data_IF_214509425452
#
_entry.id   IF_214509425452
#
_cell.length_a   1.000
_cell.length_b   1.000
_cell.length_c   1.000
_cell.angle_alpha   90.00
_cell.angle_beta   90.00
_cell.angle_gamma   90.00
#
_symmetry.space_group_name_H-M   'P 1'
#
loop_
_entity.id
_entity.type
_entity.pdbx_description
1 polymer ?
#
# COMPACT_ATOMS: atom_id res chain seq x y z
N UNK A 1 26.52 13.49 -18.11
CA UNK A 1 25.56 14.21 -17.44
C UNK A 1 24.86 13.11 -16.43
N UNK A 2 24.18 12.99 -15.40
CA UNK A 2 24.05 12.59 -14.27
C UNK A 2 22.48 13.06 -14.58
N UNK A 3 21.70 11.61 -14.11
CA UNK A 3 20.15 11.80 -14.74
C UNK A 3 19.50 11.32 -12.94
N UNK A 4 19.51 12.02 -11.94
CA UNK A 4 18.83 11.68 -10.69
C UNK A 4 17.53 11.15 -10.84
N UNK A 5 16.96 10.25 -10.87
CA UNK A 5 15.49 9.64 -10.69
C UNK A 5 14.87 9.95 -9.44
N UNK A 6 13.22 10.48 -9.55
CA UNK A 6 12.53 11.17 -8.61
C UNK A 6 11.80 9.53 -8.58
N UNK A 7 11.12 9.48 -7.71
CA UNK A 7 10.15 8.43 -7.70
C UNK A 7 9.19 9.07 -7.87
N UNK A 8 8.34 10.07 -7.47
CA UNK A 8 6.83 10.84 -7.27
C UNK A 8 7.22 11.98 -8.12
N UNK A 9 6.26 12.58 -8.53
CA UNK A 9 6.34 14.00 -9.37
C UNK A 9 6.39 15.29 -8.08
N UNK A 10 5.79 14.66 -7.13
CA UNK A 10 5.85 15.67 -5.43
C UNK A 10 7.25 15.31 -4.66
N UNK A 11 8.05 14.06 -5.07
CA UNK A 11 9.08 13.44 -4.02
C UNK A 11 10.18 14.33 -4.03
N UNK A 12 9.79 15.41 -2.43
CA UNK A 12 10.86 15.82 -2.02
C UNK A 12 11.53 15.58 -1.32
N UNK A 13 11.97 14.68 -0.59
CA UNK A 13 12.23 14.02 0.42
C UNK A 13 13.55 13.11 -0.73
N UNK A 14 13.22 12.72 -1.89
CA UNK A 14 13.91 12.02 -3.42
C UNK A 14 14.91 13.48 -3.69
N UNK A 15 14.24 14.57 -3.88
CA UNK A 15 14.92 15.25 -4.01
C UNK A 15 15.81 16.02 -3.58
N UNK A 16 15.82 15.83 -2.37
CA UNK A 16 16.74 16.53 -1.33
C UNK A 16 17.50 15.56 -1.15
N UNK A 17 17.85 14.29 -1.16
CA UNK A 17 18.46 13.02 -0.43
C UNK A 17 19.51 13.54 -1.91
N UNK A 18 19.20 12.98 -3.67
CA UNK A 18 19.71 13.26 -4.47
C UNK A 18 20.62 14.19 -4.66
N UNK A 19 19.77 15.82 -4.45
CA UNK A 19 20.59 17.32 -4.24
C UNK A 19 21.60 17.17 -3.53
N UNK A 20 21.29 16.73 -1.99
CA UNK A 20 22.44 16.79 -1.25
C UNK A 20 23.71 15.97 -1.89
N UNK A 21 23.55 14.31 -2.46
CA UNK A 21 24.69 13.55 -3.04
C UNK A 21 25.00 14.26 -4.38
N UNK A 22 24.44 14.83 -5.11
CA UNK A 22 25.12 16.07 -6.31
C UNK A 22 26.17 16.84 -5.52
N UNK A 23 25.51 17.59 -4.43
CA UNK A 23 26.20 18.77 -4.29
C UNK A 23 27.84 18.16 -3.48
N UNK A 24 27.54 16.81 -2.94
CA UNK A 24 28.75 16.68 -2.21
C UNK A 24 30.06 16.24 -3.22
N UNK A 25 29.56 15.36 -4.41
CA UNK A 25 30.37 15.22 -5.23
C UNK A 25 30.59 16.81 -6.05
N UNK A 26 30.22 17.45 -5.92
CA UNK A 26 30.66 18.56 -6.58
C UNK A 26 30.40 18.71 -7.80
N UNK A 27 29.05 18.16 -8.39
CA UNK A 27 28.11 18.16 -9.66
C UNK A 27 27.35 19.06 -9.85
N UNK A 28 28.29 20.21 -10.71
CA UNK A 28 27.19 21.49 -11.59
C UNK A 28 26.03 21.46 -11.85
N UNK A 29 24.83 22.57 -11.46
CA UNK A 29 23.60 21.88 -12.24
C UNK A 29 23.59 21.86 -13.93
N UNK A 30 24.26 22.30 -14.48
CA UNK A 30 24.33 22.44 -16.06
C UNK A 30 24.62 20.54 -16.72
N UNK A 31 25.17 20.18 -15.24
CA UNK A 31 25.16 18.49 -15.41
C UNK A 31 24.18 17.72 -15.32
N UNK A 32 23.33 18.12 -14.94
CA UNK A 32 22.10 17.60 -13.98
C UNK A 32 20.89 17.22 -14.87
N UNK A 33 20.37 16.40 -15.22
CA UNK A 33 19.16 16.07 -16.06
C UNK A 33 18.26 15.63 -15.00
N UNK A 34 17.09 16.23 -14.35
CA UNK A 34 16.11 15.54 -13.43
C UNK A 34 15.08 14.67 -14.30
N UNK A 35 14.84 13.34 -14.15
CA UNK A 35 13.96 12.55 -14.38
C UNK A 35 13.12 12.34 -13.26
N UNK A 36 11.82 12.39 -13.58
CA UNK A 36 10.89 11.97 -12.88
C UNK A 36 10.50 10.27 -13.77
N UNK A 37 10.78 8.94 -13.12
CA UNK A 37 10.34 8.03 -13.02
C UNK A 37 9.25 7.58 -14.12
N UNK A 38 8.88 7.61 -15.88
CA UNK A 38 7.55 7.20 -15.92
C UNK A 38 6.70 6.23 -15.97
N UNK A 39 7.23 5.49 -14.87
CA UNK A 39 6.38 4.42 -14.77
C UNK A 39 5.55 4.90 -13.01
N UNK A 40 4.66 6.12 -13.61
CA UNK A 40 3.79 7.06 -13.25
C UNK A 40 2.59 6.48 -12.51
N UNK A 41 2.56 5.55 -11.81
CA UNK A 41 1.39 5.64 -10.98
C UNK A 41 0.99 5.14 -9.43
N UNK A 42 2.90 4.38 -9.08
CA UNK A 42 2.75 3.43 -8.00
C UNK A 42 3.61 4.21 -6.55
N UNK A 43 3.65 5.41 -6.53
CA UNK A 43 4.65 5.45 -5.35
C UNK A 43 4.24 6.66 -4.70
N UNK A 44 3.44 5.67 -3.72
CA UNK A 44 2.76 6.78 -2.30
C UNK A 44 3.21 6.57 -1.51
N UNK A 45 3.86 7.32 -1.26
CA UNK A 45 5.36 8.01 -0.42
C UNK A 45 4.54 8.35 1.24
N UNK A 46 4.17 7.72 2.21
CA UNK A 46 3.73 8.51 2.95
C UNK A 46 5.03 8.29 4.61
N UNK A 47 5.57 9.49 4.94
CA UNK A 47 6.53 9.48 6.02
C UNK A 47 7.69 9.30 6.29
N UNK A 48 8.52 9.87 6.45
CA UNK A 48 10.37 10.25 6.38
C UNK A 48 10.93 8.92 7.39
N UNK A 49 12.17 8.33 7.45
CA UNK A 49 12.97 7.28 7.99
C UNK A 49 12.64 6.28 7.78
N UNK A 50 13.59 5.35 8.05
CA UNK A 50 15.05 5.60 7.73
C UNK A 50 15.28 3.84 7.43
N UNK A 51 16.58 4.20 6.67
CA UNK A 51 17.94 3.10 6.63
C UNK A 51 18.65 3.79 6.12
N UNK A 52 20.31 3.41 7.21
CA UNK A 52 21.50 3.68 6.37
C UNK A 52 21.82 3.15 5.98
N UNK A 53 22.74 2.94 5.13
CA UNK A 53 24.63 2.71 4.93
C UNK A 53 24.65 3.40 3.75
N UNK A 54 26.11 4.09 4.10
CA UNK A 54 27.09 4.27 2.62
C UNK A 54 26.43 5.75 2.25
N UNK A 55 26.56 6.68 2.30
CA UNK A 55 27.67 7.75 2.40
C UNK A 55 26.97 9.00 3.08
N UNK A 56 27.32 8.58 4.34
CA UNK A 56 27.47 10.02 5.36
C UNK A 56 29.05 10.23 5.23
N UNK A 57 29.11 11.18 3.83
CA UNK A 57 30.28 12.68 4.13
C UNK A 57 29.62 13.91 4.10
N UNK A 58 29.32 13.91 5.81
CA UNK A 58 28.97 15.23 6.69
C UNK A 58 29.64 16.36 5.68
N UNK A 59 29.16 17.34 4.80
CA UNK A 59 29.50 18.49 4.36
C UNK A 59 28.10 19.09 5.21
N UNK A 60 28.84 19.92 6.21
CA UNK A 60 27.34 21.10 6.80
C UNK A 60 27.18 21.81 5.81
N UNK A 61 25.94 21.36 4.70
CA UNK A 61 25.72 22.57 3.48
C UNK A 61 24.84 23.28 4.48
N UNK A 62 25.29 24.50 4.24
CA UNK A 62 24.07 25.72 5.10
C UNK A 62 23.60 26.42 3.88
N UNK A 63 21.97 26.44 4.15
CA UNK A 63 21.19 27.30 3.79
C UNK A 63 20.24 27.98 4.39
N UNK A 64 19.71 29.40 3.72
CA UNK A 64 18.90 29.79 5.04
C UNK A 64 17.65 29.25 5.06
N UNK A 65 17.32 29.76 5.94
CA UNK A 65 15.61 28.75 7.10
C UNK A 65 14.52 28.66 5.92
N UNK A 66 14.22 29.80 4.84
CA UNK A 66 13.33 29.90 4.04
C UNK A 66 13.15 29.28 2.94
N UNK A 67 14.73 28.53 2.35
CA UNK A 67 14.81 27.58 1.21
C UNK A 67 13.88 26.03 1.13
N UNK A 68 14.07 25.37 2.53
CA UNK A 68 13.50 24.11 2.45
C UNK A 68 11.78 24.60 2.32
N UNK A 69 11.25 25.08 2.85
CA UNK A 69 9.83 25.50 3.01
C UNK A 69 9.36 26.03 1.74
N UNK A 70 10.46 26.76 0.82
CA UNK A 70 9.86 27.02 -0.79
C UNK A 70 9.91 25.80 -1.56
N UNK A 71 10.92 25.13 -1.10
CA UNK A 71 11.27 23.84 -1.71
C UNK A 71 10.39 22.78 -2.27
N UNK A 72 9.73 22.39 -0.86
CA UNK A 72 8.68 21.82 -0.27
C UNK A 72 7.40 22.23 -0.99
N UNK A 73 7.01 23.43 -1.13
CA UNK A 73 6.06 23.79 -2.02
C UNK A 73 6.11 23.63 -3.24
N UNK A 74 7.59 24.14 -4.03
CA UNK A 74 7.26 24.29 -5.52
C UNK A 74 7.43 22.72 -5.72
N UNK A 75 8.04 21.94 -5.51
CA UNK A 75 8.39 20.32 -5.59
C UNK A 75 6.54 20.10 -5.94
N UNK A 76 5.74 20.27 -5.37
CA UNK A 76 4.19 20.30 -5.93
C UNK A 76 3.75 20.74 -7.00
N UNK A 77 4.07 21.18 -7.77
CA UNK A 77 4.21 22.52 -8.98
C UNK A 77 4.39 21.31 -10.18
N UNK A 78 3.27 21.33 -11.41
CA UNK A 78 3.53 19.97 -12.34
C UNK A 78 4.75 20.97 -13.59
N UNK A 79 5.19 21.88 -13.17
CA UNK A 79 6.19 22.34 -14.46
C UNK A 79 7.56 21.50 -14.59
N UNK A 80 7.97 21.03 -15.31
CA UNK A 80 8.81 20.29 -15.61
C UNK A 80 10.23 20.67 -14.98
N UNK A 81 10.66 21.41 -15.48
CA UNK A 81 12.28 22.08 -14.94
C UNK A 81 12.29 22.94 -13.44
N UNK A 82 11.62 22.35 -12.62
CA UNK A 82 11.27 22.79 -11.38
C UNK A 82 12.65 22.31 -10.73
N UNK A 83 12.64 21.46 -10.65
CA UNK A 83 13.63 20.27 -9.87
C UNK A 83 14.94 21.09 -9.98
N UNK A 84 14.84 20.90 -11.52
CA UNK A 84 16.48 21.61 -11.91
C UNK A 84 16.71 23.04 -11.35
N UNK A 85 15.65 23.79 -11.64
CA UNK A 85 15.63 25.21 -10.80
C UNK A 85 16.47 25.42 -9.49
N UNK A 86 15.34 24.40 -8.42
CA UNK A 86 15.32 24.37 -7.05
C UNK A 86 17.22 23.63 -6.61
N UNK A 87 17.60 22.81 -7.74
CA UNK A 87 18.90 22.46 -7.45
C UNK A 87 20.06 23.35 -7.54
N UNK A 88 19.53 24.28 -8.87
CA UNK A 88 20.43 25.96 -9.57
C UNK A 88 20.65 26.37 -8.37
N UNK A 89 19.33 26.80 -7.68
CA UNK A 89 19.32 27.92 -6.76
C UNK A 89 20.52 26.84 -5.24
N UNK A 90 20.11 26.19 -5.46
CA UNK A 90 20.61 25.29 -4.16
C UNK A 90 22.09 25.00 -4.22
N UNK A 91 22.33 25.47 -5.43
CA UNK A 91 24.13 25.70 -5.86
C UNK A 91 24.15 26.88 -5.40
N UNK A 92 23.91 27.95 -6.17
CA UNK A 92 24.51 29.08 -5.75
C UNK A 92 24.71 29.53 -4.43
N UNK A 93 23.45 29.03 -3.44
CA UNK A 93 23.42 29.25 -2.26
C UNK A 93 24.61 28.61 -0.90
N UNK A 94 25.31 27.58 -2.07
CA UNK A 94 26.23 27.30 -1.41
C UNK A 94 27.34 27.45 -1.71
N UNK A 95 27.56 28.32 -2.78
CA UNK A 95 28.94 28.84 -3.69
C UNK A 95 28.77 30.05 -3.41
N UNK A 96 28.37 30.71 -2.64
CA UNK A 96 28.31 32.08 -1.84
C UNK A 96 27.45 33.12 -2.30
N UNK A 97 26.57 32.77 -2.87
CA UNK A 97 25.42 33.59 -2.90
C UNK A 97 24.09 33.60 -1.67
N UNK A 98 24.83 33.91 -0.49
CA UNK A 98 23.76 33.03 0.68
C UNK A 98 22.60 34.40 0.79
N UNK A 99 22.36 35.51 0.11
CA UNK A 99 21.36 36.23 0.42
C UNK A 99 20.69 36.05 -0.77
N UNK A 100 20.98 35.20 -1.75
CA UNK A 100 20.15 34.97 -3.36
C UNK A 100 18.72 35.16 -3.42
N UNK A 101 17.67 34.60 -1.95
CA UNK A 101 16.38 34.28 -2.11
C UNK A 101 15.56 35.89 -1.45
N UNK A 102 16.66 36.62 -0.56
CA UNK A 102 16.20 38.04 -0.93
C UNK A 102 16.04 38.80 -2.29
N UNK A 103 16.64 38.37 -3.12
CA UNK A 103 17.08 39.18 -4.59
C UNK A 103 15.38 38.50 -5.08
N UNK A 104 14.48 39.47 -5.03
CA UNK A 104 13.52 39.10 -6.35
C UNK A 104 13.34 39.18 -7.23
N UNK A 105 14.72 40.42 -7.75
CA UNK A 105 14.37 40.41 -9.39
C UNK A 105 15.74 39.39 -9.95
N UNK A 106 16.17 38.46 -9.02
CA UNK A 106 16.94 37.52 -9.60
C UNK A 106 16.03 36.22 -10.55
N UNK A 107 16.13 35.85 -12.04
CA UNK A 107 15.09 34.99 -12.72
C UNK A 107 14.94 33.55 -11.86
N UNK A 108 16.06 33.16 -11.79
CA UNK A 108 15.91 31.87 -10.94
C UNK A 108 14.30 31.92 -9.26
N UNK A 109 14.64 32.98 -8.62
CA UNK A 109 13.46 33.06 -7.32
C UNK A 109 12.31 34.20 -8.25
N UNK A 110 12.16 34.84 -8.88
CA UNK A 110 11.44 35.06 -9.50
C UNK A 110 10.38 33.85 -9.83
N UNK A 111 11.04 32.76 -10.77
CA UNK A 111 10.30 31.88 -11.67
C UNK A 111 9.65 30.77 -10.34
N UNK A 112 10.86 30.36 -9.51
CA UNK A 112 10.11 29.96 -8.32
C UNK A 112 9.33 30.14 -7.91
N UNK A 113 9.31 31.59 -7.19
CA UNK A 113 7.94 32.53 -6.64
C UNK A 113 6.63 32.39 -7.11
N UNK A 114 6.94 32.55 -8.61
CA UNK A 114 5.87 31.90 -9.58
C UNK A 114 4.90 30.52 -9.18
N UNK A 115 5.85 29.91 -9.58
CA UNK A 115 5.32 28.16 -9.30
C UNK A 115 4.91 28.43 -7.47
N UNK A 116 5.43 28.64 -6.34
CA UNK A 116 4.88 28.40 -5.25
C UNK A 116 3.17 29.18 -5.13
N UNK A 117 3.05 30.40 -5.60
CA UNK A 117 2.34 31.17 -5.72
C UNK A 117 1.61 30.22 -6.65
N UNK A 118 1.25 29.56 -7.32
CA UNK A 118 0.48 28.90 -8.06
C UNK A 118 -0.12 27.23 -7.23
N UNK A 119 0.86 27.12 -6.31
CA UNK A 119 0.61 26.03 -5.70
C UNK A 119 -0.21 26.33 -4.61
N UNK A 120 0.15 27.22 -4.09
CA UNK A 120 -0.32 27.74 -2.87
C UNK A 120 -1.51 28.36 -3.34
N UNK A 121 -2.33 28.98 -4.17
CA UNK A 121 -3.45 29.37 -4.68
C UNK A 121 -4.69 27.55 -4.98
N UNK A 122 -3.48 26.73 -5.13
CA UNK A 122 -4.29 25.48 -5.30
C UNK A 122 -4.77 24.94 -4.53
N UNK A 123 -3.75 24.79 -3.66
CA UNK A 123 -3.95 24.07 -2.22
C UNK A 123 -4.66 25.13 -1.08
N UNK A 124 -5.29 26.74 -1.41
CA UNK A 124 -5.67 27.62 -0.78
C UNK A 124 -7.20 26.80 -1.29
N UNK A 125 -7.92 27.02 -2.62
CA UNK A 125 -8.90 26.41 -3.57
C UNK A 125 -8.92 24.93 -2.90
N UNK A 126 -8.12 23.85 -2.62
CA UNK A 126 -8.65 22.71 -1.82
C UNK A 126 -9.37 22.60 -1.12
N UNK A 127 -8.70 23.64 -0.30
CA UNK A 127 -9.07 23.59 1.64
C UNK A 127 -10.38 24.22 1.48
N UNK A 128 -10.74 25.48 0.36
CA UNK A 128 -12.22 26.40 0.49
C UNK A 128 -13.25 25.52 -0.23
N UNK A 129 -12.77 24.36 -1.27
CA UNK A 129 -14.10 23.93 -2.24
C UNK A 129 -14.01 22.29 -1.37
N UNK A 130 -13.87 21.70 -1.11
CA UNK A 130 -13.60 20.36 -0.46
C UNK A 130 -15.04 20.51 0.37
N UNK A 131 -15.93 20.29 0.13
CA UNK A 131 -17.05 19.69 1.15
C UNK A 131 -17.73 18.26 1.28
N UNK A 132 -17.38 17.75 2.36
CA UNK A 132 -17.70 16.37 2.83
C UNK A 132 -19.13 16.30 3.04
N UNK A 133 -19.50 15.08 2.29
CA UNK A 133 -21.01 15.03 2.23
C UNK A 133 -21.02 13.10 2.99
N UNK A 134 -21.94 13.03 3.58
CA UNK A 134 -22.15 11.99 4.30
C UNK A 134 -22.14 11.08 3.14
N UNK A 135 -22.19 9.63 2.80
CA UNK A 135 -22.71 8.59 2.44
C UNK A 135 -23.34 8.02 3.02
N UNK A 136 -24.86 7.80 2.22
CA UNK A 136 -25.65 6.55 2.92
C UNK A 136 -25.79 4.89 3.16
N UNK A 137 -25.69 3.68 3.61
CA UNK A 137 -25.44 2.97 3.47
C UNK A 137 -24.24 2.04 3.68
N UNK A 138 -23.47 2.62 4.10
CA UNK A 138 -22.02 2.18 4.81
C UNK A 138 -22.10 1.80 6.52
N UNK A 139 -21.67 0.87 6.89
CA UNK A 139 -22.37 0.08 8.39
C UNK A 139 -21.74 1.67 9.08
N UNK A 140 -20.26 1.84 8.74
CA UNK A 140 -19.94 3.10 9.30
C UNK A 140 -19.89 4.77 8.77
N UNK A 141 -20.39 5.52 9.74
CA UNK A 141 -20.42 6.95 9.05
C UNK A 141 -18.98 7.58 8.27
N UNK A 142 -19.64 7.73 7.37
CA UNK A 142 -18.28 7.96 6.19
C UNK A 142 -18.49 9.00 5.30
N UNK A 143 -17.80 9.81 5.16
CA UNK A 143 -17.61 11.25 4.64
C UNK A 143 -16.65 11.12 2.91
N UNK A 144 -17.62 11.43 1.88
CA UNK A 144 -16.60 11.80 0.71
C UNK A 144 -16.79 13.06 0.03
N UNK A 145 -16.38 13.44 -0.75
CA UNK A 145 -15.51 14.37 -1.54
C UNK A 145 -14.86 14.12 -2.82
N UNK A 146 -15.29 14.91 -3.82
CA UNK A 146 -13.96 14.98 -4.98
C UNK A 146 -13.34 16.03 -4.61
N UNK A 147 -12.66 16.28 -5.40
CA UNK A 147 -11.23 17.40 -5.89
C UNK A 147 -10.26 17.19 -6.96
N UNK A 148 -10.54 18.44 -7.88
CA UNK A 148 -9.66 18.18 -9.06
C UNK A 148 -8.07 19.13 -9.04
N UNK A 149 -7.36 18.76 -9.01
CA UNK A 149 -6.06 19.63 -8.58
C UNK A 149 -5.29 19.82 -9.60
N UNK A 150 -4.97 21.26 -9.63
CA UNK A 150 -4.14 21.45 -10.90
C UNK A 150 -2.47 21.18 -10.77
N UNK A 151 -2.06 20.97 -8.99
CA UNK A 151 -0.72 21.02 -9.33
C UNK A 151 -0.83 19.51 -8.12
N UNK A 152 -0.22 19.09 -8.02
CA UNK A 152 0.55 17.49 -7.15
C UNK A 152 0.47 17.82 -5.32
N UNK A 153 -1.14 18.61 -5.15
CA UNK A 153 -1.40 19.21 -4.14
C UNK A 153 -1.73 18.02 -2.66
N UNK A 154 -2.10 17.12 -3.19
CA UNK A 154 -2.91 15.99 -2.21
C UNK A 154 -2.13 16.02 -0.80
N UNK A 155 -1.37 15.01 -1.35
CA UNK A 155 -0.37 14.58 -0.03
C UNK A 155 -0.49 16.54 1.22
N UNK A 156 0.36 16.84 0.37
CA UNK A 156 0.59 18.64 1.26
C UNK A 156 -0.53 18.85 1.89
N UNK A 157 -2.03 18.79 1.08
CA UNK A 157 -3.13 19.31 1.47
C UNK A 157 -3.70 18.42 3.06
N UNK A 158 -3.67 17.31 2.28
CA UNK A 158 -4.22 16.26 3.57
C UNK A 158 -4.02 16.08 4.83
N UNK A 159 -3.05 16.87 5.04
CA UNK A 159 -2.91 17.05 6.73
C UNK A 159 -3.45 18.39 7.28
N UNK A 160 -3.82 19.35 6.71
CA UNK A 160 -4.82 20.15 6.90
C UNK A 160 -6.65 19.05 7.44
N UNK A 161 -6.65 18.52 6.40
CA UNK A 161 -8.08 18.08 6.37
C UNK A 161 -8.36 16.86 7.40
N UNK A 162 -6.88 16.38 8.03
CA UNK A 162 -6.66 15.43 8.96
C UNK A 162 -7.41 16.24 10.63
N UNK A 163 -5.95 17.10 10.51
CA UNK A 163 -6.13 18.13 11.70
C UNK A 163 -7.73 18.36 12.07
N UNK A 164 -8.24 19.21 11.00
CA UNK A 164 -9.61 20.44 11.03
C UNK A 164 -10.92 18.86 11.50
N UNK A 165 -10.80 18.13 10.47
CA UNK A 165 -11.86 16.48 10.60
C UNK A 165 -11.28 15.23 11.23
N UNK A 166 -10.84 15.22 11.95
CA UNK A 166 -9.75 14.00 12.93
C UNK A 166 -10.86 12.86 13.48
N UNK A 167 -12.30 13.46 13.95
CA UNK A 167 -13.33 12.83 14.67
C UNK A 167 -14.24 11.83 13.84
N UNK A 168 -14.09 12.43 12.15
CA UNK A 168 -14.95 11.53 11.55
C UNK A 168 -14.37 11.01 10.21
N UNK A 169 -14.83 9.79 9.72
CA UNK A 169 -14.02 8.92 8.58
C UNK A 169 -14.49 9.76 7.17
N UNK A 170 -13.23 10.02 6.57
CA UNK A 170 -13.48 10.58 5.34
C UNK A 170 -12.67 10.20 4.32
N UNK A 171 -13.01 10.56 2.71
CA UNK A 171 -12.34 10.31 1.78
C UNK A 171 -12.44 11.52 0.60
N UNK A 172 -11.35 11.77 0.08
CA UNK A 172 -11.29 12.89 -0.62
C UNK A 172 -10.56 11.93 -2.17
N UNK A 173 -11.47 12.10 -3.06
CA UNK A 173 -10.87 11.36 -4.56
C UNK A 173 -10.44 12.36 -5.59
N UNK A 174 -9.06 12.18 -6.26
CA UNK A 174 -8.96 12.59 -6.96
C UNK A 174 -8.28 12.08 -8.69
N UNK A 175 -8.31 12.63 -9.58
CA UNK A 175 -7.49 11.82 -10.84
C UNK A 175 -6.20 11.89 -10.24
N UNK A 176 -5.62 12.09 -9.61
CA UNK A 176 -4.35 11.93 -9.48
C UNK A 176 -3.78 10.67 -8.13
N UNK A 177 -5.02 10.54 -7.57
CA UNK A 177 -4.67 9.77 -5.86
C UNK A 177 -5.91 9.98 -5.02
N UNK A 178 -6.63 8.75 -4.48
CA UNK A 178 -7.10 9.16 -3.23
C UNK A 178 -6.57 9.61 -1.98
N UNK A 179 -7.18 9.64 -0.95
CA UNK A 179 -6.57 9.95 0.59
C UNK A 179 -7.63 9.55 1.08
N UNK A 180 -7.64 8.71 2.20
CA UNK A 180 -8.51 8.34 3.36
C UNK A 180 -7.79 8.69 4.84
N UNK A 181 -9.03 9.05 5.71
CA UNK A 181 -8.89 9.15 6.94
C UNK A 181 -9.84 8.28 7.85
N UNK A 182 -9.36 6.95 8.30
CA UNK A 182 -9.90 6.45 9.12
C UNK A 182 -10.12 7.20 11.03
N UNK A 183 -9.77 8.21 11.05
CA UNK A 183 -9.47 8.55 12.66
C UNK A 183 -8.24 8.02 13.28
N UNK A 184 -7.53 6.92 13.04
CA UNK A 184 -6.35 6.74 13.31
C UNK A 184 -5.02 6.91 12.34
N UNK A 185 -5.36 6.85 11.31
CA UNK A 185 -4.67 6.70 9.98
C UNK A 185 -5.03 7.39 8.51
N UNK A 186 -3.94 8.02 8.09
CA UNK A 186 -4.34 8.70 7.06
C UNK A 186 -3.43 7.93 5.79
N UNK A 187 -4.76 7.40 5.28
CA UNK A 187 -3.70 6.39 3.75
C UNK A 187 -4.08 6.98 2.23
N UNK A 188 -3.40 6.77 1.55
CA UNK A 188 -3.46 7.23 0.16
C UNK A 188 -3.48 6.00 -0.80
N UNK A 189 -4.39 6.38 -1.53
CA UNK A 189 -4.38 5.68 -2.75
C UNK A 189 -4.36 5.79 -4.45
N UNK A 190 -5.12 4.52 -5.43
CA UNK A 190 -4.40 5.29 -6.61
C UNK A 190 -5.37 6.35 -7.22
N UNK A 191 -5.03 6.66 -8.41
CA UNK A 191 -5.97 7.87 -8.94
C UNK A 191 -7.37 7.47 -9.19
N UNK A 192 -8.02 8.33 -9.04
CA UNK A 192 -9.96 7.37 -9.58
C UNK A 192 -10.18 8.37 -10.19
N UNK A 193 -11.27 7.93 -11.57
CA UNK A 193 -12.01 8.58 -12.51
C UNK A 193 -12.87 9.15 -12.39
N UNK A 194 -13.40 10.61 -12.52
CA UNK A 194 -14.48 10.68 -12.17
C UNK A 194 -15.71 10.12 -13.20
N UNK A 195 -17.03 8.85 -12.74
CA UNK A 195 -17.41 8.10 -13.40
C UNK A 195 -18.76 8.96 -14.03
N UNK A 196 -18.84 10.28 -14.08
CA UNK A 196 -19.72 11.74 -14.07
C UNK A 196 -19.55 12.59 -13.71
N UNK A 197 -19.01 13.29 -14.82
CA UNK A 197 -18.04 14.53 -14.30
C UNK A 197 -19.67 15.75 -14.24
N UNK A 198 -20.34 15.40 -14.53
CA UNK A 198 -22.00 16.01 -14.56
C UNK A 198 -22.29 16.65 -12.75
N UNK A 199 -22.11 15.05 -12.09
CA UNK A 199 -22.16 15.16 -10.57
C UNK A 199 -20.75 14.24 -10.10
N UNK A 200 -19.56 15.33 -10.57
CA UNK A 200 -18.65 14.60 -9.35
C UNK A 200 -19.08 14.38 -7.89
N UNK A 201 -19.56 14.82 -7.26
CA UNK A 201 -19.91 14.69 -5.82
C UNK A 201 -21.14 13.24 -5.67
N UNK A 202 -21.37 13.16 -6.67
CA UNK A 202 -21.93 11.61 -6.46
C UNK A 202 -21.32 10.12 -7.23
N UNK A 203 -20.38 10.86 -8.33
CA UNK A 203 -19.07 9.78 -8.23
C UNK A 203 -18.38 9.58 -6.76
N UNK A 204 -17.78 10.67 -5.91
CA UNK A 204 -17.18 10.61 -4.60
C UNK A 204 -17.96 9.64 -4.12
N UNK A 205 -18.99 9.50 -3.89
CA UNK A 205 -20.30 8.91 -3.20
C UNK A 205 -20.00 7.49 -3.48
N UNK A 206 -20.27 6.99 -4.60
CA UNK A 206 -20.48 5.66 -5.57
C UNK A 206 -19.41 5.21 -5.09
N UNK A 207 -18.20 5.85 -5.46
CA UNK A 207 -16.86 5.24 -4.98
C UNK A 207 -16.38 5.06 -3.57
N UNK A 208 -17.16 5.68 -2.39
CA UNK A 208 -17.74 5.71 -1.04
C UNK A 208 -18.18 4.53 -0.94
N UNK A 209 -19.45 4.47 -1.07
CA UNK A 209 -20.32 2.98 -0.99
C UNK A 209 -19.71 1.92 -1.55
N UNK A 210 -18.94 1.92 -2.60
CA UNK A 210 -18.15 0.13 -3.41
C UNK A 210 -16.89 0.36 -2.80
N UNK A 211 -16.01 1.31 -2.10
CA UNK A 211 -15.05 0.83 -1.72
C UNK A 211 -14.97 0.81 -0.27
N UNK A 212 -15.76 0.14 0.47
CA UNK A 212 -15.90 -0.57 1.51
C UNK A 212 -14.49 -0.49 2.41
N UNK A 213 -13.83 0.22 3.40
CA UNK A 213 -12.63 0.70 3.53
C UNK A 213 -11.49 -0.54 4.23
N UNK A 214 -10.78 -0.47 2.68
CA UNK A 214 -10.18 -0.19 2.46
C UNK A 214 -10.48 -0.99 0.51
N UNK A 215 -10.43 0.33 -0.85
CA UNK A 215 -10.08 -0.26 -1.65
C UNK A 215 -11.27 -1.15 -2.67
N UNK A 216 -12.14 -1.31 -3.97
CA UNK A 216 -12.33 -2.25 -4.57
C UNK A 216 -11.37 -2.46 -5.61
N UNK A 217 -10.96 -4.05 -5.93
CA UNK A 217 -10.33 -4.22 -7.13
C UNK A 217 -10.56 -3.84 -8.52
N UNK A 218 -10.93 -3.10 -9.05
CA UNK A 218 -11.35 -2.70 -9.93
C UNK A 218 -10.51 -1.31 -10.47
N UNK A 219 -9.17 -1.28 -9.77
CA UNK A 219 -8.59 0.18 -9.53
C UNK A 219 -7.34 -0.42 -10.21
N UNK A 220 -7.13 -2.01 -10.37
CA UNK A 220 -5.97 -2.50 -10.58
C UNK A 220 -5.11 -1.89 -11.83
N UNK A 221 -5.65 -2.14 -13.06
CA UNK A 221 -5.35 -1.77 -14.18
C UNK A 221 -5.48 -0.62 -14.98
N UNK A 222 -4.36 0.39 -14.36
CA UNK A 222 -4.59 1.54 -14.88
C UNK A 222 -2.93 1.85 -15.27
N UNK A 223 -2.09 0.96 -15.74
CA UNK A 223 -0.86 1.21 -17.03
C UNK A 223 -0.90 0.90 -18.16
N UNK A 224 -1.80 0.16 -18.54
CA UNK A 224 -2.58 0.56 -20.36
C UNK A 224 -3.32 1.20 -20.88
N UNK A 225 -3.56 1.72 -21.55
CA UNK A 225 -5.10 2.55 -21.75
C UNK A 225 -6.17 1.82 -22.67
N UNK A 226 -6.26 0.25 -22.23
CA UNK A 226 -7.11 -0.71 -22.12
C UNK A 226 -7.42 -1.25 -20.94
N UNK A 227 -8.75 -0.73 -20.49
CA UNK A 227 -9.27 -1.94 -18.80
C UNK A 227 -9.08 -3.42 -19.21
N UNK A 228 -7.93 -3.93 -19.22
CA UNK A 228 -7.72 -4.97 -18.99
C UNK A 228 -8.83 -5.77 -17.80
N UNK A 229 -10.22 -5.97 -18.26
CA UNK A 229 -11.18 -6.93 -16.96
C UNK A 229 -10.28 -8.44 -17.22
N UNK A 230 -9.77 -8.33 -16.35
CA UNK A 230 -9.00 -9.86 -15.24
C UNK A 230 -9.95 -10.74 -14.81
N UNK A 231 -10.14 -11.62 -16.07
CA UNK A 231 -11.48 -12.63 -14.89
C UNK A 231 -11.05 -13.54 -15.27
N UNK A 232 -9.81 -14.28 -14.94
CA UNK A 232 -9.07 -15.72 -14.64
C UNK A 232 -7.83 -15.26 -13.73
N UNK A 233 -7.88 -16.54 -12.72
CA UNK A 233 -6.40 -16.52 -12.12
C UNK A 233 -4.79 -16.71 -12.99
N UNK A 234 -4.99 -17.17 -14.55
CA UNK A 234 -3.89 -16.76 -14.89
C UNK A 234 -3.58 -15.47 -15.34
N UNK A 235 -4.59 -14.86 -15.99
CA UNK A 235 -4.26 -13.50 -16.40
C UNK A 235 -3.65 -12.57 -14.63
N UNK A 236 -4.70 -12.65 -14.28
CA UNK A 236 -3.87 -11.86 -12.48
C UNK A 236 -2.54 -12.45 -12.62
N UNK A 237 -2.73 -13.78 -11.93
CA UNK A 237 -0.76 -14.10 -11.84
C UNK A 237 0.34 -13.44 -12.99
N UNK A 238 -0.36 -13.39 -14.35
CA UNK A 238 0.68 -13.04 -15.31
C UNK A 238 0.74 -11.32 -14.92
N UNK A 239 -0.16 -10.26 -14.71
CA UNK A 239 -0.39 -9.28 -14.36
C UNK A 239 0.47 -9.12 -13.00
N UNK A 240 0.44 -9.98 -11.98
CA UNK A 240 1.33 -9.65 -10.68
C UNK A 240 2.81 -10.09 -11.11
N UNK A 241 3.09 -11.09 -12.01
CA UNK A 241 4.57 -11.81 -11.87
C UNK A 241 6.05 -10.74 -11.95
N UNK A 242 5.63 -9.18 -12.31
CA UNK A 242 6.75 -8.32 -12.47
C UNK A 242 6.57 -7.09 -11.02
N UNK A 243 5.43 -7.81 -10.44
CA UNK A 243 4.73 -6.37 -9.57
C UNK A 243 5.89 -5.60 -8.58
N UNK A 244 6.14 -4.52 -8.95
CA UNK A 244 6.70 -3.59 -7.65
C UNK A 244 6.11 -2.72 -6.88
N UNK A 245 5.08 -2.92 -6.49
CA UNK A 245 4.04 -2.29 -5.57
C UNK A 245 4.46 -2.15 -4.10
N UNK A 246 5.36 -3.18 -3.71
CA UNK A 246 5.82 -3.11 -2.53
C UNK A 246 7.72 -3.04 -2.52
N UNK A 247 8.53 -2.07 -1.49
CA UNK A 247 9.84 -2.00 -1.52
C UNK A 247 10.78 -3.71 -1.31
N UNK A 248 9.54 -4.86 -1.04
CA UNK A 248 10.61 -6.22 -1.11
C UNK A 248 10.50 -6.80 -2.60
N UNK A 249 9.88 -6.35 -3.40
CA UNK A 249 10.00 -6.67 -4.92
C UNK A 249 11.66 -6.60 -5.34
N UNK A 250 11.93 -5.50 -4.71
CA UNK A 250 13.66 -5.25 -5.13
C UNK A 250 14.53 -6.95 -4.66
N UNK A 251 14.26 -6.86 -3.33
CA UNK A 251 14.94 -7.83 -2.91
C UNK A 251 14.69 -9.31 -2.71
N UNK A 252 13.48 -9.59 -3.08
CA UNK A 252 12.73 -11.07 -3.02
C UNK A 252 13.65 -11.36 -4.22
N UNK A 253 13.35 -12.67 -4.52
CA UNK A 253 14.41 -13.95 -5.72
C UNK A 253 12.57 -13.26 -6.98
N UNK A 254 11.46 -13.61 -6.34
CA UNK A 254 10.30 -13.46 -7.16
C UNK A 254 9.04 -13.21 -6.41
N UNK A 255 7.89 -12.99 -7.11
CA UNK A 255 6.54 -12.87 -6.76
C UNK A 255 6.79 -14.31 -6.16
N UNK A 256 5.81 -14.67 -5.27
CA UNK A 256 5.11 -15.38 -4.66
C UNK A 256 3.23 -15.62 -4.74
N UNK A 257 3.06 -15.98 -5.74
CA UNK A 257 1.48 -16.23 -6.34
C UNK A 257 0.88 -16.86 -5.63
N UNK A 258 -0.54 -17.02 -5.18
CA UNK A 258 -1.20 -18.28 -4.51
C UNK A 258 -1.50 -19.14 -5.70
N UNK A 259 -1.63 -20.53 -5.05
CA UNK A 259 -1.38 -21.81 -5.79
C UNK A 259 -2.89 -22.53 -5.16
N UNK A 260 -3.72 -23.27 -6.25
CA UNK A 260 -4.40 -24.10 -5.69
C UNK A 260 -5.59 -24.12 -6.90
N UNK A 261 -6.83 -25.15 -6.84
CA UNK A 261 -7.60 -24.82 -7.97
C UNK A 261 -8.41 -23.80 -8.02
N UNK A 262 -8.89 -23.40 -9.06
CA UNK A 262 -10.10 -22.15 -9.20
C UNK A 262 -10.56 -21.93 -8.35
N UNK A 263 -11.75 -23.62 -8.15
CA UNK A 263 -12.72 -23.95 -7.47
C UNK A 263 -12.42 -24.12 -6.17
N UNK A 264 -11.65 -23.81 -5.82
CA UNK A 264 -11.38 -24.61 -4.00
C UNK A 264 -11.90 -24.04 -3.57
N UNK A 265 -12.46 -24.72 -2.21
CA UNK A 265 -13.41 -24.25 -0.94
C UNK A 265 -12.92 -23.85 -0.27
N UNK A 266 -11.80 -24.03 0.10
CA UNK A 266 -11.12 -23.10 1.41
C UNK A 266 -9.97 -22.13 0.48
N UNK A 267 -9.83 -21.33 1.24
CA UNK A 267 -8.57 -20.51 1.05
C UNK A 267 -7.61 -20.79 2.28
N UNK A 268 -6.56 -20.98 2.10
CA UNK A 268 -5.76 -20.16 3.69
C UNK A 268 -4.85 -19.18 3.09
N UNK A 269 -4.78 -18.26 4.04
CA UNK A 269 -4.06 -16.92 3.91
C UNK A 269 -2.51 -16.44 5.07
N UNK A 270 -1.80 -16.74 4.75
CA UNK A 270 -1.08 -17.03 5.13
C UNK A 270 0.10 -14.92 5.87
N UNK A 271 1.22 -14.96 6.51
CA UNK A 271 1.37 -13.56 6.28
C UNK A 271 2.38 -13.60 5.52
N UNK A 272 3.29 -14.26 4.34
CA UNK A 272 4.20 -13.54 3.84
C UNK A 272 5.12 -14.93 3.06
N UNK A 273 5.91 -15.25 2.14
CA UNK A 273 6.39 -15.94 2.18
C UNK A 273 7.39 -16.32 2.31
N UNK A 274 7.92 -17.80 3.12
CA UNK A 274 9.47 -17.98 3.21
C UNK A 274 10.38 -17.96 2.28
N UNK A 275 11.79 -18.34 2.82
CA UNK A 275 13.09 -18.31 2.18
C UNK A 275 13.10 -19.58 1.06
N UNK A 276 12.44 -20.88 1.31
CA UNK A 276 11.98 -21.62 0.57
C UNK A 276 10.99 -21.37 -0.62
N UNK A 277 9.82 -20.68 -0.34
CA UNK A 277 8.57 -20.32 -0.85
C UNK A 277 8.94 -19.34 -1.94
N UNK A 278 10.09 -18.23 -1.71
CA UNK A 278 10.59 -16.84 -2.45
C UNK A 278 11.51 -17.83 -3.65
N UNK A 279 12.39 -18.38 -3.22
CA UNK A 279 13.49 -19.46 -4.51
C UNK A 279 12.38 -20.14 -5.44
N UNK A 280 11.49 -20.83 -4.71
CA UNK A 280 10.55 -21.58 -5.54
C UNK A 280 9.18 -21.39 -5.88
N UNK A 281 9.16 -19.93 -6.10
CA UNK A 281 7.82 -19.49 -6.36
C UNK A 281 6.13 -19.85 -6.19
N UNK A 282 6.37 -20.53 -5.00
CA UNK A 282 5.18 -21.11 -4.79
C UNK A 282 4.58 -21.48 -3.39
N UNK A 283 3.76 -21.19 -2.59
CA UNK A 283 3.54 -20.83 -1.36
C UNK A 283 3.52 -21.62 -0.63
N UNK A 284 3.82 -21.52 0.58
CA UNK A 284 4.02 -22.61 1.77
C UNK A 284 4.72 -23.99 1.25
N UNK A 285 6.05 -24.16 0.79
CA UNK A 285 6.84 -24.83 0.54
C UNK A 285 7.61 -25.35 1.44
N UNK A 286 7.92 -24.49 2.38
CA UNK A 286 8.17 -24.84 3.40
C UNK A 286 8.03 -25.28 4.26
N UNK A 287 8.55 -24.99 5.86
CA UNK A 287 8.42 -25.69 7.02
C UNK A 287 6.96 -25.49 7.52
N UNK A 288 6.79 -24.57 7.47
CA UNK A 288 5.07 -23.83 8.10
C UNK A 288 3.85 -24.39 6.91
N UNK A 289 4.38 -24.47 5.89
CA UNK A 289 3.82 -25.49 5.10
C UNK A 289 3.48 -26.88 5.06
N UNK A 290 4.69 -27.39 5.52
CA UNK A 290 4.53 -29.03 6.05
C UNK A 290 3.72 -29.38 6.95
N UNK A 291 3.62 -28.82 7.74
CA UNK A 291 2.60 -28.54 9.27
C UNK A 291 1.44 -28.42 8.74
N UNK A 292 1.01 -27.56 7.88
CA UNK A 292 -0.34 -27.27 7.52
C UNK A 292 -1.00 -28.40 6.74
N UNK A 293 -0.04 -28.98 5.79
CA UNK A 293 -0.42 -30.07 4.92
C UNK A 293 -0.52 -31.41 5.58
N UNK A 294 0.37 -31.69 7.05
CA UNK A 294 -0.15 -33.07 8.21
C UNK A 294 -1.13 -32.46 8.42
N UNK A 295 -1.62 -31.52 8.95
CA UNK A 295 -2.80 -31.11 9.42
C UNK A 295 -3.99 -30.94 8.69
N UNK A 296 -3.84 -30.91 7.31
CA UNK A 296 -4.66 -30.86 6.37
C UNK A 296 -5.48 -32.36 5.76
N UNK A 297 -4.09 -33.57 5.85
CA UNK A 297 -4.33 -34.57 5.85
C UNK A 297 -4.71 -35.59 7.08
N UNK A 298 -4.12 -34.93 8.39
CA UNK A 298 -5.38 -35.21 9.51
C UNK A 298 -6.65 -35.69 9.19
N UNK A 299 -7.41 -34.45 8.90
CA UNK A 299 -8.34 -33.80 8.45
C UNK A 299 -9.16 -34.64 7.80
N UNK A 300 -8.22 -34.98 6.84
CA UNK A 300 -8.99 -35.66 5.35
C UNK A 300 -9.54 -34.70 4.16
N UNK A 301 -9.05 -33.54 4.36
CA UNK A 301 -9.32 -31.99 3.31
C UNK A 301 -8.38 -32.90 2.23
N UNK A 302 -8.49 -32.82 1.34
CA UNK A 302 -8.04 -32.86 -0.26
C UNK A 302 -7.31 -31.68 -0.27
N UNK A 303 -6.03 -31.97 -0.82
CA UNK A 303 -5.03 -30.38 -1.03
C UNK A 303 -6.20 -29.86 -2.43
N UNK A 304 -6.54 -30.05 -3.31
CA UNK A 304 -6.91 -29.67 -4.45
C UNK A 304 -8.49 -28.76 -3.61
N UNK A 305 -9.33 -28.72 -3.08
CA UNK A 305 -9.90 -28.05 -2.35
C UNK A 305 -9.31 -26.77 -1.44
N UNK A 306 -8.19 -26.76 -1.79
CA UNK A 306 -7.52 -25.65 -0.58
C UNK A 306 -6.68 -24.56 -1.79
N UNK A 307 -6.55 -23.32 -1.82
CA UNK A 307 -6.03 -22.27 -1.93
C UNK A 307 -5.29 -21.85 -0.97
N UNK A 308 -3.97 -21.71 -1.72
CA UNK A 308 -2.81 -21.56 -0.65
C UNK A 308 -2.23 -20.34 -0.82
N UNK A 309 -2.02 -18.94 -0.06
CA UNK A 309 -1.90 -17.49 -0.50
C UNK A 309 -1.04 -16.80 0.74
N UNK A 310 -0.74 -16.03 0.61
CA UNK A 310 -0.10 -14.79 1.82
C UNK A 310 -0.84 -13.48 1.66
N UNK A 311 -0.75 -12.73 2.18
CA UNK A 311 -1.01 -11.27 2.66
C UNK A 311 -0.35 -10.38 1.37
N UNK A 312 1.12 -11.38 2.43
CA UNK A 312 1.80 -10.45 0.96
C UNK A 312 2.92 -11.41 0.09
N UNK A 313 3.02 -10.81 -1.00
CA UNK A 313 3.42 -11.74 -2.30
C UNK A 313 4.51 -11.78 -2.42
N UNK A 314 5.82 -11.02 -1.35
CA UNK A 314 7.24 -11.29 -1.46
C UNK A 314 7.86 -10.98 -0.31
N UNK A 315 8.83 -12.14 -0.43
CA UNK A 315 9.46 -12.37 1.07
C UNK A 315 10.25 -11.01 1.41
N UNK A 316 10.09 -10.71 2.53
CA UNK A 316 10.65 -9.53 3.18
C UNK A 316 11.28 -9.96 4.40
N UNK A 317 12.89 -9.76 4.29
CA UNK A 317 13.74 -10.58 5.08
C UNK A 317 15.40 -9.43 4.93
N UNK A 318 16.27 -9.56 5.82
CA UNK A 318 17.37 -8.96 5.94
C UNK A 318 18.62 -10.08 5.81
N UNK A 319 19.26 -9.54 5.30
CA UNK A 319 20.46 -11.11 5.40
C UNK A 319 22.10 -10.58 6.50
N UNK A 320 21.94 -11.75 6.99
CA UNK A 320 23.00 -11.99 8.13
C UNK A 320 24.13 -13.56 7.72
N UNK A 321 25.14 -12.89 7.27
CA UNK A 321 26.01 -13.72 6.51
C UNK A 321 25.66 -14.08 5.45
N UNK A 322 24.94 -15.81 5.29
CA UNK A 322 25.39 -16.29 4.09
C UNK A 322 22.94 -16.56 4.38
N UNK A 323 22.43 -15.92 5.41
CA UNK A 323 21.34 -16.67 5.59
C UNK A 323 20.16 -15.64 5.69
N UNK A 324 19.26 -15.70 4.79
CA UNK A 324 17.92 -14.54 5.35
C UNK A 324 17.00 -14.78 6.16
N UNK A 325 17.07 -14.14 6.80
CA UNK A 325 16.13 -14.02 8.31
C UNK A 325 15.18 -13.03 7.63
N UNK A 326 13.54 -13.65 8.30
CA UNK A 326 12.49 -13.12 7.88
C UNK A 326 12.16 -11.54 8.85
N UNK A 327 11.56 -10.54 8.42
CA UNK A 327 10.75 -9.82 8.84
C UNK A 327 9.59 -9.60 8.70
N UNK A 328 8.88 -8.98 9.87
CA UNK A 328 7.46 -9.03 9.74
C UNK A 328 6.93 -7.82 8.99
N UNK A 329 5.96 -8.09 8.55
CA UNK A 329 5.69 -7.38 7.28
C UNK A 329 4.78 -5.74 7.98
N UNK A 330 4.68 -4.80 7.94
CA UNK A 330 3.91 -3.47 8.20
C UNK A 330 3.04 -3.54 7.99
N UNK A 331 1.72 -2.78 8.10
CA UNK A 331 0.46 -2.08 7.47
C UNK A 331 0.62 -1.93 6.19
N UNK A 332 1.92 -1.00 6.13
CA UNK A 332 2.05 -0.55 4.45
C UNK A 332 2.18 -1.90 3.25
N UNK A 333 3.23 -2.59 4.10
CA UNK A 333 3.62 -4.17 3.40
C UNK A 333 2.11 -4.53 2.82
N UNK A 334 1.11 -4.86 3.68
CA UNK A 334 -0.14 -5.29 3.84
C UNK A 334 -0.54 -4.67 2.41
N UNK A 335 -1.04 -3.52 2.77
CA UNK A 335 -2.05 -2.38 2.14
C UNK A 335 -1.24 -2.21 0.65
N UNK A 336 0.30 -2.64 0.09
CA UNK A 336 0.19 -3.26 -1.30
C UNK A 336 0.20 -4.12 -1.83
N UNK A 337 -0.18 -5.35 -1.68
CA UNK A 337 -0.34 -6.46 -1.53
C UNK A 337 -1.90 -6.80 -1.36
N UNK A 338 -2.29 -6.12 -0.31
CA UNK A 338 -3.85 -6.88 -0.30
C UNK A 338 -4.74 -6.65 -1.86
N UNK A 339 -4.52 -6.01 -2.49
CA UNK A 339 -5.73 -5.74 -3.99
C UNK A 339 -5.03 -7.52 -4.71
N UNK A 340 -3.85 -7.85 -4.60
CA UNK A 340 -3.54 -8.99 -5.48
C UNK A 340 -4.49 -10.08 -4.66
N UNK A 341 -4.77 -10.33 -2.84
CA UNK A 341 -5.20 -11.11 -2.38
C UNK A 341 -6.79 -11.24 -2.15
N UNK A 342 -7.05 -9.84 -2.56
CA UNK A 342 -8.76 -9.58 -2.81
C UNK A 342 -9.16 -10.16 -3.98
N UNK A 343 -8.51 -9.77 -4.65
CA UNK A 343 -8.78 -10.69 -6.31
C UNK A 343 -8.56 -11.98 -6.62
N UNK A 344 -7.67 -12.76 -5.71
CA UNK A 344 -7.49 -13.99 -5.64
C UNK A 344 -8.81 -14.72 -5.07
N UNK A 345 -9.13 -13.58 -4.13
CA UNK A 345 -10.29 -14.52 -3.36
C UNK A 345 -11.58 -14.17 -4.02
N UNK A 346 -11.97 -12.97 -4.77
CA UNK A 346 -12.87 -12.74 -5.71
C UNK A 346 -13.06 -13.71 -7.32
N UNK A 347 -11.86 -14.49 -7.67
CA UNK A 347 -11.70 -15.34 -8.69
C UNK A 347 -11.76 -16.27 -8.00
N UNK A 348 -11.41 -17.08 -7.27
CA UNK A 348 -11.26 -18.30 -6.61
C UNK A 348 -12.71 -18.64 -5.91
N UNK A 349 -13.20 -17.87 -5.50
CA UNK A 349 -14.73 -17.58 -4.72
C UNK A 349 -14.50 -18.47 -3.33
N UNK A 350 -14.08 -18.74 -2.37
CA UNK A 350 -13.59 -19.74 -1.75
C UNK A 350 -15.30 -19.35 -1.11
N UNK A 351 -15.40 -21.01 0.15
CA UNK A 351 -16.48 -20.58 0.89
C UNK A 351 -16.20 -20.40 2.22
N UNK A 352 -14.98 -20.78 2.36
CA UNK A 352 -14.34 -20.08 3.98
C UNK A 352 -12.85 -19.58 3.63
N UNK A 353 -12.23 -18.76 3.95
CA UNK A 353 -11.29 -18.27 3.75
C UNK A 353 -10.63 -17.88 5.06
N UNK A 354 -9.63 -19.20 5.61
CA UNK A 354 -8.98 -18.67 6.86
C UNK A 354 -7.49 -18.08 7.28
N UNK A 355 -7.57 -16.79 8.07
CA UNK A 355 -6.43 -16.28 8.19
C UNK A 355 -5.68 -16.68 8.97
N UNK A 356 -4.09 -16.97 8.79
CA UNK A 356 -3.06 -17.97 9.19
C UNK A 356 -2.48 -16.80 10.16
N UNK A 357 -2.70 -16.35 11.29
CA UNK A 357 -2.35 -14.82 11.96
C UNK A 357 -2.67 -13.42 12.08
N UNK A 358 -2.38 -12.57 12.36
CA UNK A 358 -2.67 -11.22 12.73
C UNK A 358 -2.16 -10.73 10.97
N UNK A 359 -1.44 -10.34 10.80
CA UNK A 359 -0.82 -10.36 9.75
C UNK A 359 -2.10 -10.47 8.44
N UNK A 360 -2.26 -11.91 8.10
CA UNK A 360 -3.22 -12.37 7.09
C UNK A 360 -4.66 -11.92 7.27
N UNK A 361 -4.84 -11.94 9.12
CA UNK A 361 -6.67 -10.98 9.68
C UNK A 361 -6.44 -9.92 9.10
N UNK A 362 -5.98 -9.23 9.07
CA UNK A 362 -5.58 -7.52 8.59
C UNK A 362 -5.37 -7.18 7.29
N UNK A 363 -4.99 -8.10 6.58
CA UNK A 363 -5.14 -8.16 4.50
C UNK A 363 -6.55 -8.54 4.68
N UNK A 364 -7.18 -9.92 5.16
CA UNK A 364 -8.47 -9.62 4.73
C UNK A 364 -9.68 -8.50 5.22
N UNK A 365 -9.27 -8.30 6.43
CA UNK A 365 -10.35 -7.30 6.90
C UNK A 365 -10.26 -5.79 6.23
N UNK A 366 -8.89 -5.40 6.49
CA UNK A 366 -8.65 -3.94 6.32
C UNK A 366 -8.68 -3.26 7.24
N UNK A 367 -8.05 -4.07 8.71
CA UNK A 367 -7.77 -3.03 9.61
C UNK A 367 -6.88 -4.00 10.40
N UNK A 368 -6.15 -3.68 10.99
CA UNK A 368 -5.80 -4.13 12.51
C UNK A 368 -6.21 -5.17 13.46
N UNK A 369 -6.10 -6.09 14.12
CA UNK A 369 -6.97 -6.57 14.76
C UNK A 369 -6.09 -7.41 15.80
N UNK A 370 -6.82 -7.60 17.44
CA UNK A 370 -5.92 -8.59 18.52
C UNK A 370 -6.26 -9.74 18.05
N UNK A 371 -5.16 -10.48 17.90
CA UNK A 371 -5.04 -12.11 17.53
C UNK A 371 -5.80 -12.69 18.51
N UNK A 372 -5.72 -12.32 19.56
CA UNK A 372 -6.29 -12.94 20.77
C UNK A 372 -7.44 -12.78 21.25
N UNK A 373 -8.15 -11.93 20.87
CA UNK A 373 -9.91 -11.64 21.08
C UNK A 373 -10.69 -12.15 19.60
N UNK A 374 -9.90 -12.14 18.12
CA UNK A 374 -10.46 -12.97 17.32
C UNK A 374 -10.21 -14.30 16.79
N UNK A 375 -8.99 -14.98 17.66
CA UNK A 375 -8.79 -16.43 16.92
C UNK A 375 -10.22 -16.64 17.58
N UNK A 376 -11.17 -18.01 16.83
CA UNK A 376 -11.78 -18.98 16.78
C UNK A 376 -13.14 -18.34 16.73
N UNK A 377 -13.13 -16.82 16.26
CA UNK A 377 -14.21 -15.86 16.26
C UNK A 377 -14.77 -16.14 14.88
N UNK A 378 -16.08 -16.14 13.94
CA UNK A 378 -16.48 -16.75 12.96
C UNK A 378 -17.28 -14.67 12.66
N UNK A 379 -16.90 -14.77 11.29
CA UNK A 379 -17.70 -14.04 10.07
C UNK A 379 -18.11 -14.66 9.10
N UNK A 380 -19.78 -13.68 8.73
CA UNK A 380 -20.05 -13.87 7.73
C UNK A 380 -19.53 -12.54 6.84
N UNK A 381 -18.76 -12.83 5.63
CA UNK A 381 -18.01 -11.38 4.86
C UNK A 381 -18.61 -11.48 3.35
N UNK A 382 -18.95 -10.26 2.97
CA UNK A 382 -19.14 -10.30 1.72
C UNK A 382 -18.66 -9.44 0.80
N UNK A 383 -18.22 -9.72 -0.23
CA UNK A 383 -17.11 -9.08 -1.23
C UNK A 383 -18.13 -8.02 -1.54
N UNK A 384 -17.62 -6.61 -1.20
CA UNK A 384 -18.05 -5.59 -2.30
C UNK A 384 -18.58 -5.96 -3.59
N UNK A 385 -17.50 -5.94 -4.17
CA UNK A 385 -17.78 -6.31 -5.57
C UNK A 385 -18.88 -7.28 -6.42
N UNK A 386 -18.51 -8.20 -5.84
CA UNK A 386 -19.62 -9.99 -6.24
C UNK A 386 -20.66 -9.56 -5.44
N UNK A 387 -21.17 -8.91 -4.22
CA UNK A 387 -21.77 -9.11 -3.16
C UNK A 387 -21.91 -10.80 -2.31
N UNK A 388 -20.66 -11.47 -3.16
CA UNK A 388 -20.48 -12.69 -2.48
C UNK A 388 -20.56 -13.25 -1.30
N UNK A 389 -20.72 -13.71 -0.60
CA UNK A 389 -20.52 -13.89 0.83
C UNK A 389 -19.71 -15.27 0.84
N UNK A 390 -18.90 -14.92 2.12
CA UNK A 390 -17.28 -16.50 2.41
C UNK A 390 -17.56 -16.25 4.04
N UNK A 391 -17.21 -17.42 5.08
CA UNK A 391 -17.15 -17.61 5.86
C UNK A 391 -15.88 -17.45 6.41
N UNK A 392 -15.29 -16.73 7.44
CA UNK A 392 -14.21 -15.84 7.65
C UNK A 392 -13.62 -16.29 9.04
N UNK A 393 -12.64 -16.83 9.74
CA UNK A 393 -12.21 -16.97 10.55
C UNK A 393 -10.81 -16.60 10.62
N UNK A 394 -10.17 -16.60 11.88
CA UNK A 394 -9.05 -16.65 12.38
C UNK A 394 -8.05 -17.51 13.16
N UNK A 395 -6.69 -18.12 12.56
CA UNK A 395 -6.29 -18.85 13.61
C UNK A 395 -4.99 -18.68 14.13
N UNK A 396 -3.83 -19.03 14.56
CA UNK A 396 -2.70 -18.73 14.83
C UNK A 396 -1.64 -19.02 13.99
N UNK A 397 -0.91 -18.29 13.67
CA UNK A 397 0.45 -18.35 12.74
C UNK A 397 1.07 -19.87 12.69
N UNK A 398 1.63 -20.35 11.60
CA UNK A 398 2.02 -21.80 12.11
C UNK A 398 3.59 -21.63 12.24
N UNK A 399 4.08 -20.74 11.23
CA UNK A 399 5.09 -20.25 12.20
C UNK A 399 5.51 -20.18 13.56
N UNK A 400 4.80 -19.91 14.11
CA UNK A 400 4.57 -19.34 15.62
C UNK A 400 4.74 -20.46 16.51
N UNK A 401 3.69 -21.57 15.76
CA UNK A 401 3.82 -23.18 15.91
C UNK A 401 5.08 -23.89 16.35
N UNK A 402 6.15 -23.49 14.98
CA UNK A 402 6.97 -23.69 15.07
C UNK A 402 8.27 -23.22 15.68
N UNK A 403 8.12 -21.68 16.20
CA UNK A 403 8.75 -21.21 17.22
C UNK A 403 8.78 -20.93 18.73
N UNK A 404 8.14 -22.22 18.84
CA UNK A 404 7.67 -22.40 20.48
C UNK A 404 8.77 -22.00 20.81
N UNK A 405 8.92 -22.26 22.34
CA UNK A 405 10.49 -22.37 23.53
C UNK A 405 10.56 -23.85 23.72
N UNK A 406 9.37 -24.70 23.50
CA UNK A 406 9.85 -26.18 23.97
C UNK A 406 8.80 -27.15 23.37
N UNK A 407 9.29 -28.42 22.88
CA UNK A 407 8.44 -29.44 22.58
C UNK A 407 6.98 -29.79 22.52
N UNK A 408 7.04 -28.96 23.92
CA UNK A 408 5.28 -29.41 24.53
C UNK A 408 4.77 -28.68 24.22
N UNK A 409 5.30 -26.85 24.58
CA UNK A 409 4.23 -25.96 23.95
C UNK A 409 4.04 -26.20 22.35
N UNK A 410 5.18 -26.84 21.49
CA UNK A 410 4.49 -26.83 20.05
C UNK A 410 3.68 -27.43 20.18
N UNK A 411 4.14 -28.96 20.49
CA UNK A 411 2.37 -29.55 20.16
C UNK A 411 1.17 -29.19 20.86
N UNK A 412 1.32 -28.92 22.05
CA UNK A 412 -0.09 -28.14 22.25
C UNK A 412 -0.52 -26.93 21.38
N UNK A 413 0.60 -25.55 20.39
CA UNK A 413 -0.07 -25.35 19.93
C UNK A 413 -0.51 -25.79 18.67
N UNK A 414 0.24 -26.58 18.15
CA UNK A 414 -0.27 -27.11 17.07
C UNK A 414 -1.66 -28.30 16.83
N UNK A 415 -1.81 -28.62 18.34
CA UNK A 415 -3.11 -29.60 18.35
C UNK A 415 -4.15 -28.53 18.30
N UNK A 416 -4.07 -27.14 18.90
CA UNK A 416 -5.01 -26.26 18.83
C UNK A 416 -4.94 -25.89 17.12
N UNK A 417 -4.00 -25.13 16.60
CA UNK A 417 -4.10 -24.75 14.96
C UNK A 417 -4.67 -26.03 14.74
N UNK A 418 -4.53 -27.08 14.82
CA UNK A 418 -5.60 -28.55 14.11
C UNK A 418 -7.08 -28.44 14.28
N UNK A 419 -7.17 -28.13 15.67
CA UNK A 419 -8.79 -28.08 16.20
C UNK A 419 -9.58 -26.79 15.53
N UNK A 420 -9.04 -25.69 15.84
CA UNK A 420 -9.31 -23.93 15.18
C UNK A 420 -9.69 -24.42 13.60
N UNK A 421 -8.63 -25.03 13.01
CA UNK A 421 -8.78 -25.45 11.21
C UNK A 421 -9.64 -26.26 10.99
N UNK A 422 -10.06 -27.36 11.95
CA UNK A 422 -10.92 -28.67 12.27
C UNK A 422 -12.48 -27.96 12.15
N UNK A 423 -12.78 -27.56 13.03
CA UNK A 423 -14.14 -26.50 13.34
C UNK A 423 -14.14 -25.04 12.59
N UNK A 424 -13.02 -24.72 11.81
CA UNK A 424 -13.39 -24.16 10.81
C UNK A 424 -13.81 -24.45 9.70
N UNK A 425 -13.72 -25.69 8.95
CA UNK A 425 -14.16 -26.71 8.03
C UNK A 425 -15.58 -26.76 8.45
N UNK A 426 -15.76 -27.19 9.11
CA UNK A 426 -17.50 -28.00 9.73
C UNK A 426 -18.03 -27.11 9.95
N UNK A 427 -17.99 -25.56 10.30
CA UNK A 427 -18.89 -24.62 10.38
C UNK A 427 -19.19 -24.16 9.09
N UNK A 428 -17.56 -23.83 8.15
CA UNK A 428 -17.64 -23.31 7.06
C UNK A 428 -18.51 -24.11 6.06
N UNK A 429 -19.01 -25.33 5.75
CA UNK A 429 -19.14 -25.86 5.47
C UNK A 429 -20.75 -26.44 5.72
N UNK A 430 -20.93 -26.31 7.24
CA UNK A 430 -22.11 -26.45 7.42
C UNK A 430 -23.01 -25.92 8.54
N UNK A 431 -22.70 -24.73 7.36
CA UNK A 431 -24.03 -23.40 6.96
C UNK A 431 -25.02 -23.57 5.90
N UNK A 432 -25.57 -25.32 5.82
CA UNK A 432 -26.45 -25.73 4.75
C UNK A 432 -27.57 -26.45 5.54
N UNK A 433 -28.18 -24.70 6.22
CA UNK A 433 -29.62 -24.85 6.36
C UNK A 433 -30.14 -23.98 7.48
N UNK A 434 -29.76 -23.63 8.20
CA UNK A 434 -30.03 -23.20 9.76
C UNK A 434 -30.01 -21.40 9.89
N UNK A 435 -28.73 -20.49 9.34
CA UNK A 435 -28.78 -19.38 9.66
C UNK A 435 -29.17 -18.44 8.74
N UNK A 436 -30.40 -19.02 7.59
CA UNK A 436 -30.51 -18.10 6.52
C UNK A 436 -32.05 -17.72 6.95
N UNK A 437 -32.51 -17.56 8.58
CA UNK A 437 -33.84 -16.97 9.59
C UNK A 437 -33.11 -16.54 10.64
N UNK A 438 -32.88 -15.34 10.79
CA UNK A 438 -33.63 -14.68 11.33
C UNK A 438 -33.07 -12.88 11.24
#
# INVERSE_FOLDING_TARGET
>A
METPTLQHPADFAGWRRQARRLLVRGVGPEQVSWQVSTQLAGLYAGSAEADSTADDACADIRVPRSFLPLAETVVCHRESGRFAVLYRVLWRLTHGEHDLLEMATDADIKFLDTLRKSVEGDRQRMITTVQFRRTPGSEREHYSAWFEPKHHILRHSCEYFRQRYSAIHWSIYTPEGCAHWNRSELVFGPPVVCADPQDRQQSARRYAMDSGFPVPLSVISAQSGEHVNITSLDQLRRAARNCDRCPHACDATQLVFGQGDVDARIMLVGEQPGDIDDVRGRPFVGQTGKLLRSILQELRVDEDEVYFTHAVKHFKYTVRGRRRIPQFPTAHDIDHCRSWLLQEIALVKPRLVIALGATAAQAVLGYSVDIQQETGNWRSMSMPETGRQFAFTVTEDPATVLGANSVTESRRRRERLRQDIAEAIECGFGVSQAALVL
#
